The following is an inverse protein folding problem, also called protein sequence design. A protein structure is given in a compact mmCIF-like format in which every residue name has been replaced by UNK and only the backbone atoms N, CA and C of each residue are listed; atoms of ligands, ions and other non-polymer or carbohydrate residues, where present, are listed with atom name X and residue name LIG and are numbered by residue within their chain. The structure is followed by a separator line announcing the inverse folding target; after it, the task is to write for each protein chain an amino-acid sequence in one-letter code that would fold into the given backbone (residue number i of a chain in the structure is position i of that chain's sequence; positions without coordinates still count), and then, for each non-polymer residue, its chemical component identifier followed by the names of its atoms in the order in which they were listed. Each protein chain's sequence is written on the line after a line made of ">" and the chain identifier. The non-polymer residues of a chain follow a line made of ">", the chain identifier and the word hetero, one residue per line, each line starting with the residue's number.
data_IF_652086892544
#
_entry.id   IF_652086892544
#
_cell.length_a   1.000
_cell.length_b   1.000
_cell.length_c   1.000
_cell.angle_alpha   90.00
_cell.angle_beta   90.00
_cell.angle_gamma   90.00
#
_symmetry.space_group_name_H-M   'P 1'
#
loop_
_entity.id
_entity.type
_entity.pdbx_description
1 polymer ?
#
# COMPACT_ATOMS: atom_id res chain seq x y z
N UNK A 1 19.79 -2.55 7.66
CA UNK A 1 20.19 -1.68 6.53
C UNK A 1 19.18 -0.75 5.26
N UNK A 2 19.77 -0.21 5.55
CA UNK A 2 18.42 0.89 4.31
C UNK A 2 18.08 0.42 3.24
N UNK A 3 16.66 0.70 2.80
CA UNK A 3 16.23 0.40 1.83
C UNK A 3 16.94 0.84 0.63
N UNK A 4 16.90 -0.27 -0.71
CA UNK A 4 17.39 0.33 -2.22
C UNK A 4 16.18 1.15 -2.88
N UNK A 5 16.38 1.99 -3.82
CA UNK A 5 15.57 2.48 -4.81
C UNK A 5 14.90 1.35 -5.67
N UNK A 6 13.48 1.43 -5.58
CA UNK A 6 12.72 0.71 -5.75
C UNK A 6 12.27 -0.23 -5.11
N UNK A 7 13.04 -0.37 -3.63
CA UNK A 7 12.03 -1.07 -2.39
C UNK A 7 11.13 -0.65 -1.35
N UNK A 8 10.51 -1.07 -1.38
CA UNK A 8 9.47 -0.52 0.02
C UNK A 8 9.93 -0.61 1.46
N UNK A 9 9.34 -0.15 2.63
CA UNK A 9 10.35 0.13 3.60
C UNK A 9 9.20 0.57 4.32
N UNK A 10 8.89 0.29 5.84
CA UNK A 10 8.42 0.49 6.83
C UNK A 10 9.05 1.53 7.80
N UNK A 11 8.58 2.18 8.10
CA UNK A 11 9.33 3.95 8.49
C UNK A 11 8.48 4.03 9.60
N UNK A 12 9.67 4.65 10.85
CA UNK A 12 9.17 5.07 11.97
C UNK A 12 8.01 6.52 12.06
N UNK A 13 6.37 6.23 12.67
CA UNK A 13 5.64 7.30 12.78
C UNK A 13 6.07 8.19 13.83
N UNK A 14 5.84 9.47 13.44
CA UNK A 14 5.72 10.69 14.51
C UNK A 14 5.27 10.31 15.97
N UNK A 15 4.04 9.34 15.45
CA UNK A 15 2.85 8.99 16.75
C UNK A 15 3.47 7.67 16.74
N UNK A 16 4.02 7.23 18.07
CA UNK A 16 4.67 5.78 18.32
C UNK A 16 3.45 5.00 18.35
N UNK A 17 2.15 4.98 18.95
CA UNK A 17 0.72 4.51 19.03
C UNK A 17 0.29 4.02 17.43
N UNK A 18 0.92 5.06 16.32
CA UNK A 18 0.34 4.51 15.13
C UNK A 18 1.21 3.48 14.28
N UNK A 19 0.80 2.47 13.85
CA UNK A 19 1.36 1.72 12.68
C UNK A 19 2.58 2.13 12.13
N UNK A 20 3.72 1.83 11.73
CA UNK A 20 4.27 2.07 10.71
C UNK A 20 3.94 2.56 9.69
N UNK A 21 4.48 3.73 8.86
CA UNK A 21 4.30 4.45 7.19
C UNK A 21 4.89 3.58 6.43
N UNK A 22 4.35 3.59 5.31
CA UNK A 22 5.00 2.55 4.11
C UNK A 22 5.09 3.62 3.18
N UNK A 23 6.14 3.32 2.56
CA UNK A 23 6.85 4.00 1.38
C UNK A 23 7.88 3.20 0.50
N UNK A 24 7.71 3.34 -0.98
CA UNK A 24 8.37 3.33 -2.18
C UNK A 24 9.66 3.91 -2.01
N UNK A 25 11.00 3.52 -2.04
CA UNK A 25 12.21 4.15 -1.98
C UNK A 25 12.56 4.63 -3.50
N UNK A 26 12.61 6.10 -3.58
CA UNK A 26 12.44 6.78 -5.28
C UNK A 26 14.16 7.57 -5.63
N UNK A 27 14.61 7.60 -4.58
CA UNK A 27 15.93 8.23 -4.28
C UNK A 27 16.65 8.27 -3.06
N UNK A 28 18.48 8.11 -3.03
CA UNK A 28 18.70 7.58 -2.00
C UNK A 28 20.07 9.42 -2.63
N UNK A 29 20.24 9.75 -1.48
CA UNK A 29 21.61 10.68 -1.19
C UNK A 29 22.10 10.52 0.18
N UNK A 30 23.52 10.80 -0.15
CA UNK A 30 24.81 10.65 1.30
C UNK A 30 25.01 12.45 1.38
N UNK A 31 25.05 13.05 1.82
CA UNK A 31 25.94 14.15 2.24
C UNK A 31 27.19 13.89 2.70
N UNK A 32 28.34 14.93 2.88
CA UNK A 32 29.64 14.53 3.18
C UNK A 32 30.23 14.52 4.62
N UNK A 33 28.80 14.44 5.37
CA UNK A 33 29.10 13.84 6.90
C UNK A 33 28.63 12.66 6.56
N UNK A 34 28.16 11.69 5.86
CA UNK A 34 27.75 10.44 5.77
C UNK A 34 26.70 10.38 6.30
N UNK A 35 25.76 11.39 6.46
CA UNK A 35 23.89 10.99 6.76
C UNK A 35 23.37 10.64 5.33
N UNK A 36 22.59 9.95 5.51
CA UNK A 36 21.75 9.11 3.92
C UNK A 36 20.44 10.16 4.43
N UNK A 37 19.75 11.02 3.34
CA UNK A 37 18.74 10.74 3.18
C UNK A 37 17.83 10.06 1.85
N UNK A 38 17.01 9.47 2.36
CA UNK A 38 16.01 8.72 1.21
C UNK A 38 14.77 9.58 0.12
N UNK A 39 14.99 10.06 -0.37
CA UNK A 39 13.56 10.41 -1.43
C UNK A 39 12.41 9.24 -1.34
N UNK A 40 11.20 9.54 -1.22
CA UNK A 40 9.99 8.73 -0.73
C UNK A 40 8.67 8.78 -1.51
N UNK A 41 8.50 8.00 -1.80
CA UNK A 41 6.95 7.91 -2.12
C UNK A 41 5.75 7.30 -1.15
N UNK A 42 4.81 8.22 -0.69
CA UNK A 42 4.18 7.52 0.42
C UNK A 42 3.23 6.66 0.10
N UNK A 43 3.06 5.62 0.50
CA UNK A 43 1.73 4.44 0.63
C UNK A 43 0.47 4.98 1.50
N UNK A 44 -0.33 5.36 1.65
CA UNK A 44 -1.75 5.47 2.01
C UNK A 44 -2.14 4.50 2.93
N UNK A 45 -2.65 4.09 4.18
CA UNK A 45 -3.94 2.77 4.15
C UNK A 45 -4.93 4.01 3.93
N UNK A 46 -6.43 2.86 4.10
CA UNK A 46 -7.41 3.07 3.62
C UNK A 46 -8.11 4.11 4.83
N UNK A 47 -7.63 3.91 6.08
CA UNK A 47 -7.83 5.04 7.41
C UNK A 47 -7.35 6.31 7.11
N UNK A 48 -6.76 6.27 6.18
CA UNK A 48 -5.89 7.59 5.65
C UNK A 48 -6.04 8.83 4.89
N UNK A 49 -7.21 7.98 3.79
CA UNK A 49 -7.86 7.98 2.63
C UNK A 49 -9.14 9.61 3.11
N UNK A 50 -9.33 10.46 2.20
CA UNK A 50 -9.98 11.24 2.59
C UNK A 50 -11.59 10.79 2.85
N UNK A 51 -11.80 9.76 2.05
CA UNK A 51 -13.21 8.39 2.11
C UNK A 51 -13.05 7.48 3.03
N UNK A 52 -12.35 7.41 4.11
CA UNK A 52 -11.75 6.39 4.99
C UNK A 52 -11.99 5.36 4.59
N UNK A 53 -11.75 4.43 5.10
CA UNK A 53 -11.74 2.44 4.80
C UNK A 53 -13.56 2.41 4.36
N UNK A 54 -13.39 1.48 3.30
CA UNK A 54 -14.75 0.26 2.73
C UNK A 54 -14.67 -0.67 3.20
N UNK A 55 -15.82 -1.55 2.71
CA UNK A 55 -15.76 -2.54 3.45
C UNK A 55 -15.13 -3.80 2.00
N UNK A 56 -14.58 -3.35 0.89
CA UNK A 56 -14.15 -3.88 0.17
C UNK A 56 -12.57 -3.60 0.20
N UNK A 57 -12.11 -2.84 1.07
CA UNK A 57 -10.50 -2.87 1.57
C UNK A 57 -10.42 -3.54 2.40
N UNK A 58 -9.39 -4.55 1.69
CA UNK A 58 -8.39 -5.74 2.76
C UNK A 58 -7.65 -5.01 3.76
N UNK A 59 -7.02 -5.81 4.99
CA UNK A 59 -6.69 -5.34 5.33
C UNK A 59 -5.01 -4.78 5.39
N UNK A 60 -4.45 -5.39 4.52
CA UNK A 60 -2.98 -5.71 3.65
C UNK A 60 -3.10 -4.07 2.47
N UNK A 61 -3.75 -3.66 2.33
CA UNK A 61 -4.43 -2.57 1.27
C UNK A 61 -3.76 -1.78 1.67
N UNK A 62 -2.92 -0.76 0.51
CA UNK A 62 -2.13 0.69 0.46
C UNK A 62 -2.95 1.13 -0.74
N UNK A 63 -2.38 2.75 -1.12
CA UNK A 63 -2.68 3.40 -1.84
C UNK A 63 -1.51 4.08 -2.09
N UNK A 64 -1.28 3.93 -3.42
CA UNK A 64 0.58 4.39 -4.25
C UNK A 64 -0.10 6.22 -3.87
N UNK A 65 -0.01 7.31 -2.98
CA UNK A 65 0.06 7.97 -3.62
C UNK A 65 1.00 8.87 -4.07
N UNK A 66 0.30 10.28 -4.69
CA UNK A 66 1.10 11.13 -5.45
C UNK A 66 2.07 12.11 -4.09
N UNK A 67 1.87 11.77 -2.99
CA UNK A 67 2.74 12.09 -1.94
C UNK A 67 4.42 12.13 -2.09
N UNK A 68 5.25 13.02 -2.32
CA UNK A 68 6.83 12.79 -2.44
C UNK A 68 7.43 13.63 -1.06
N UNK A 69 8.30 13.06 -0.15
CA UNK A 69 8.61 12.93 0.89
C UNK A 69 10.81 13.11 1.00
N UNK A 70 11.67 13.99 1.67
CA UNK A 70 12.74 13.51 1.71
C UNK A 70 12.84 13.19 3.15
N UNK A 71 13.21 11.88 3.19
CA UNK A 71 13.26 11.69 4.87
C UNK A 71 14.84 11.05 5.59
N UNK A 72 15.14 11.14 7.03
CA UNK A 72 16.38 10.01 6.86
C UNK A 72 16.72 8.96 7.01
N UNK A 73 17.21 8.19 6.03
CA UNK A 73 17.37 6.75 6.09
C UNK A 73 17.78 6.07 7.61
N UNK A 74 17.39 6.98 8.96
CA UNK A 74 17.31 6.43 9.90
C UNK A 74 15.71 5.77 10.92
N UNK A 75 15.09 6.86 10.03
CA UNK A 75 13.22 6.48 10.06
C UNK A 75 12.96 5.24 9.25
N UNK A 76 13.89 4.35 8.87
CA UNK A 76 13.58 3.46 8.35
C UNK A 76 13.79 2.14 9.41
N UNK A 77 12.85 1.62 9.47
CA UNK A 77 12.24 0.22 10.59
C UNK A 77 12.82 -0.82 9.75
N UNK A 78 12.34 -1.42 8.59
CA UNK A 78 12.19 -2.54 7.99
C UNK A 78 12.27 -2.26 6.91
N UNK A 79 12.13 -3.70 6.25
CA UNK A 79 11.95 -3.52 4.85
C UNK A 79 10.21 -4.12 5.01
N UNK A 80 9.27 -3.79 3.26
CA UNK A 80 8.21 -4.83 3.30
C UNK A 80 8.06 -5.02 1.74
N UNK A 81 6.64 -5.85 1.71
CA UNK A 81 6.69 -5.98 0.43
C UNK A 81 5.28 -5.16 0.06
N UNK A 82 5.14 -4.63 -1.50
CA UNK A 82 3.89 -4.15 -1.86
C UNK A 82 4.01 -4.55 -2.81
N UNK A 83 2.74 -6.05 -2.88
CA UNK A 83 2.09 -6.39 -3.89
C UNK A 83 1.19 -6.32 -4.90
N UNK A 84 1.41 -6.66 -6.17
CA UNK A 84 0.58 -5.83 -7.32
C UNK A 84 -0.75 -6.89 -6.73
N UNK A 85 -2.23 -6.58 -6.52
CA UNK A 85 -3.23 -7.45 -6.23
C UNK A 85 -3.18 -8.81 -6.98
N UNK A 86 -3.30 -9.00 -8.08
CA UNK A 86 -3.52 -10.40 -8.95
C UNK A 86 -1.89 -11.37 -7.97
N UNK A 87 -0.94 -10.53 -7.58
CA UNK A 87 0.03 -11.89 -6.84
C UNK A 87 -0.32 -11.92 -5.58
N UNK A 88 -0.87 -10.40 -5.21
CA UNK A 88 -0.95 -10.85 -3.68
C UNK A 88 -2.25 -12.03 -3.22
N UNK A 89 -3.36 -11.81 -4.53
CA UNK A 89 -4.32 -13.13 -4.34
C UNK A 89 -3.76 -14.46 -4.55
N UNK A 90 -2.53 -14.68 -4.93
CA UNK A 90 -1.89 -16.04 -5.34
C UNK A 90 -0.83 -16.32 -3.92
N UNK A 91 -0.94 -15.52 -2.93
CA UNK A 91 0.19 -15.82 -1.60
C UNK A 91 -0.16 -17.28 -0.85
N UNK A 92 0.75 -18.46 -0.90
CA UNK A 92 -0.09 -19.19 -0.07
C UNK A 92 -0.36 -18.83 1.34
N UNK A 93 0.56 -18.10 1.69
CA UNK A 93 0.64 -17.72 3.27
C UNK A 93 1.12 -15.60 3.02
N UNK A 94 0.38 -14.92 3.77
CA UNK A 94 0.35 -13.67 3.54
C UNK A 94 1.29 -13.75 5.23
N UNK A 95 2.71 -12.82 4.98
CA UNK A 95 3.08 -12.70 6.14
C UNK A 95 2.88 -10.89 7.15
N UNK A 96 3.18 -10.67 8.26
CA UNK A 96 2.97 -9.17 8.81
C UNK A 96 3.44 -7.84 7.97
N UNK A 97 4.60 -8.50 6.70
CA UNK A 97 5.39 -7.62 5.99
C UNK A 97 4.52 -7.75 4.64
N UNK A 98 4.23 -8.24 3.79
CA UNK A 98 3.06 -8.61 2.93
C UNK A 98 2.24 -7.42 2.81
N UNK A 99 1.92 -6.45 1.87
CA UNK A 99 1.02 -5.79 1.57
C UNK A 99 0.37 -5.63 -0.04
N UNK A 100 -0.94 -5.33 -0.34
CA UNK A 100 -0.98 -5.02 -1.85
C UNK A 100 -2.15 -3.49 -2.08
N UNK A 101 -0.95 -3.50 -3.44
CA UNK A 101 -1.86 -2.03 -4.03
C UNK A 101 -2.38 -2.60 -5.34
N UNK A 102 -3.55 -1.60 -5.28
CA UNK A 102 -4.80 -1.73 -6.65
C UNK A 102 -4.62 -0.25 -7.21
N UNK A 103 -4.65 0.75 -6.01
CA UNK A 103 -4.85 2.12 -6.15
C UNK A 103 -4.03 2.82 -6.62
N UNK A 104 -3.50 3.97 -7.20
CA UNK A 104 -3.00 5.23 -7.13
C UNK A 104 -3.97 6.29 -6.10
N UNK A 105 -3.35 7.02 -5.64
CA UNK A 105 -4.14 7.90 -4.65
C UNK A 105 -3.68 9.53 -4.67
N UNK A 106 -4.75 10.63 -5.22
CA UNK A 106 -4.57 12.04 -5.45
C UNK A 106 -4.41 12.35 -3.92
N UNK A 107 -3.75 12.71 -2.69
CA UNK A 107 -3.56 13.26 -1.78
C UNK A 107 -4.14 14.32 -1.41
N UNK A 108 -4.48 15.09 -2.73
CA UNK A 108 -4.91 16.63 -2.40
C UNK A 108 -6.65 16.24 -2.55
N UNK A 109 -6.79 15.40 -3.62
CA UNK A 109 -8.56 15.73 -4.27
C UNK A 109 -9.09 14.30 -3.73
N UNK A 110 -8.51 13.67 -3.39
CA UNK A 110 -9.29 12.01 -2.69
C UNK A 110 -9.52 11.42 -4.43
N UNK A 111 -9.14 11.69 -5.20
CA UNK A 111 -9.15 10.76 -6.06
C UNK A 111 -8.19 9.37 -6.50
N UNK A 112 -9.11 8.33 -7.23
CA UNK A 112 -8.48 7.00 -7.33
C UNK A 112 -8.37 6.89 -8.63
N UNK A 113 -6.84 6.15 -9.07
CA UNK A 113 -6.81 5.13 -10.51
C UNK A 113 -6.49 3.90 -10.82
N UNK A 114 -7.19 3.13 -11.24
CA UNK A 114 -8.56 3.75 -11.66
C UNK A 114 -9.57 4.03 -11.60
N UNK A 115 -10.33 4.81 -11.68
CA UNK A 115 -11.84 5.05 -11.28
C UNK A 115 -12.83 4.26 -11.67
N UNK A 116 -12.61 3.13 -12.11
CA UNK A 116 -13.34 1.72 -12.57
C UNK A 116 -12.89 0.63 -12.04
N UNK A 117 -13.17 -0.10 -11.10
CA UNK A 117 -12.69 -1.76 -10.79
C UNK A 117 -14.16 -2.32 -11.46
N UNK A 118 -13.79 -3.72 -11.56
CA UNK A 118 -14.23 -5.05 -11.54
C UNK A 118 -15.14 -5.10 -10.30
N UNK A 119 -16.33 -5.38 -10.60
CA UNK A 119 -17.62 -5.47 -9.43
C UNK A 119 -17.94 -6.79 -9.58
N UNK A 120 -18.05 -7.65 -8.06
CA UNK A 120 -18.75 -9.22 -8.31
C UNK A 120 -19.92 -8.72 -7.19
N UNK A 121 -20.39 -10.18 -7.48
CA UNK A 121 -21.03 -10.64 -6.17
C UNK A 121 -22.95 -9.41 -6.31
N UNK A 122 -24.01 -10.14 -6.01
CA UNK A 122 -25.11 -8.81 -5.93
C UNK A 122 -24.97 -7.45 -5.47
N UNK A 123 -23.73 -7.47 -4.76
CA UNK A 123 -23.94 -5.88 -3.65
C UNK A 123 -22.85 -4.88 -4.23
N UNK A 124 -22.89 -5.52 -5.82
CA UNK A 124 -21.63 -4.30 -6.93
C UNK A 124 -20.58 -4.11 -6.04
N UNK A 125 -19.54 -4.83 -5.48
CA UNK A 125 -18.45 -4.50 -4.62
C UNK A 125 -17.34 -5.00 -5.31
N UNK A 126 -16.18 -4.28 -5.13
CA UNK A 126 -14.94 -4.59 -5.79
C UNK A 126 -14.39 -6.18 -4.63
N UNK A 127 -13.37 -6.70 -5.25
CA UNK A 127 -13.47 -8.09 -4.51
C UNK A 127 -12.28 -7.51 -3.24
N UNK A 128 -12.45 -7.99 -2.59
CA UNK A 128 -11.87 -7.68 -0.56
C UNK A 128 -11.23 -8.77 -0.73
N UNK A 129 -9.80 -9.32 -1.06
CA UNK A 129 -8.96 -10.79 -0.69
C UNK A 129 -9.04 -11.30 0.78
N UNK A 130 -9.53 -10.81 1.30
CA UNK A 130 -9.71 -10.90 2.91
C UNK A 130 -11.08 -11.78 3.11
N UNK A 131 -12.60 -11.58 2.20
CA UNK A 131 -13.27 -12.40 2.04
C UNK A 131 -13.31 -13.53 0.84
N UNK A 132 -14.07 -14.49 1.92
CA UNK A 132 -14.45 -16.06 0.99
C UNK A 132 -15.53 -15.25 -0.02
N UNK A 133 -15.23 -15.29 -1.30
CA UNK A 133 -15.43 -15.68 -2.54
C UNK A 133 -15.84 -17.37 -3.62
N UNK A 134 -17.54 -17.92 -3.50
CA UNK A 134 -17.49 -18.56 -4.12
C UNK A 134 -17.87 -18.62 -5.63
N UNK A 135 -17.29 -18.88 -7.11
CA UNK A 135 -18.01 -18.71 -7.71
C UNK A 135 -18.92 -19.57 -8.22
N UNK A 136 -20.21 -18.97 -8.61
CA UNK A 136 -21.50 -19.91 -9.44
C UNK A 136 -21.24 -20.65 -10.39
N UNK A 137 -21.63 -21.87 -10.40
CA UNK A 137 -21.06 -22.66 -12.00
C UNK A 137 -21.82 -21.81 -12.96
N UNK A 138 -22.95 -22.03 -12.79
CA UNK A 138 -24.00 -21.15 -13.75
C UNK A 138 -23.67 -19.51 -14.59
N UNK A 139 -23.95 -18.31 -13.78
CA UNK A 139 -23.42 -17.47 -14.08
C UNK A 139 -22.33 -16.97 -14.10
N UNK A 140 -20.91 -18.01 -13.86
CA UNK A 140 -19.63 -17.55 -13.35
C UNK A 140 -19.08 -16.28 -12.82
N UNK A 141 -20.25 -15.56 -12.37
CA UNK A 141 -19.74 -14.77 -11.37
C UNK A 141 -19.45 -15.03 -9.78
N UNK A 142 -19.20 -14.19 -8.79
CA UNK A 142 -18.11 -14.32 -7.45
C UNK A 142 -19.13 -13.98 -6.36
#
# INVERSE_FOLDING_TARGET
>A
GGGAVGECVLMRPSDTEKPPYVARVEGMEADHRGNVKVRVRWYYRPEESIGGRRQFHGAKELFLSDHYDVQSAHTIEGKCTVHAFKTYTKLDNVGADDYFCRFEYKAATGGFTPDRVAVYCKCEMPYNPDDLMVQCEGCKDW
#
